data_IF_370331688236
#
_entry.id   IF_370331688236
#
_cell.length_a   1.000
_cell.length_b   1.000
_cell.length_c   1.000
_cell.angle_alpha   90.00
_cell.angle_beta   90.00
_cell.angle_gamma   90.00
#
_symmetry.space_group_name_H-M   'P 1'
#
loop_
_entity.id
_entity.type
_entity.pdbx_description
1 polymer ?
#
# COMPACT_ATOMS: atom_id res chain seq x y z
N UNK A 1 -36.43 -2.86 18.98
CA UNK A 1 -36.22 -4.40 18.55
C UNK A 1 -36.63 -4.09 17.07
N UNK A 2 -35.40 -4.19 16.61
CA UNK A 2 -35.80 -4.54 14.95
C UNK A 2 -35.98 -6.00 15.02
N UNK A 3 -37.30 -6.16 14.39
CA UNK A 3 -37.41 -7.34 14.23
C UNK A 3 -36.32 -8.47 12.88
N UNK A 4 -35.63 -9.73 13.46
CA UNK A 4 -34.79 -10.37 12.56
C UNK A 4 -35.75 -10.76 11.68
N UNK A 5 -35.65 -10.45 10.34
CA UNK A 5 -36.52 -11.16 9.31
C UNK A 5 -36.12 -12.69 9.68
N UNK A 6 -36.99 -13.60 9.06
CA UNK A 6 -36.84 -14.62 9.18
C UNK A 6 -35.76 -15.30 7.98
N UNK A 7 -34.57 -16.05 8.24
CA UNK A 7 -33.44 -16.86 7.87
C UNK A 7 -34.49 -17.92 7.46
N UNK A 8 -34.65 -17.99 6.21
CA UNK A 8 -34.87 -19.31 5.67
C UNK A 8 -34.22 -20.59 6.43
N UNK A 9 -34.30 -22.09 5.99
CA UNK A 9 -33.55 -22.92 6.43
C UNK A 9 -32.31 -22.86 5.74
N UNK A 10 -30.91 -23.25 6.11
CA UNK A 10 -29.58 -23.32 5.41
C UNK A 10 -30.01 -24.54 4.85
N UNK A 11 -29.63 -24.11 3.83
CA UNK A 11 -29.67 -25.68 2.37
C UNK A 11 -28.17 -25.77 1.43
N UNK A 12 -27.93 -26.81 1.27
CA UNK A 12 -26.94 -27.32 0.33
C UNK A 12 -27.36 -27.86 -0.87
N UNK A 13 -27.29 -26.55 -2.25
CA UNK A 13 -28.33 -26.69 -3.38
C UNK A 13 -26.94 -26.91 -4.30
N UNK A 14 -27.11 -27.77 -5.35
CA UNK A 14 -26.62 -28.06 -6.46
C UNK A 14 -27.24 -27.02 -7.39
N UNK A 15 -26.78 -26.00 -7.70
CA UNK A 15 -27.50 -25.06 -8.93
C UNK A 15 -26.45 -25.15 -10.10
N UNK A 16 -26.71 -26.02 -11.06
CA UNK A 16 -25.68 -26.51 -12.14
C UNK A 16 -23.99 -26.50 -11.82
N UNK A 17 -23.29 -26.07 -12.15
CA UNK A 17 -21.88 -25.94 -11.67
C UNK A 17 -21.69 -25.02 -10.36
N UNK A 18 -22.36 -24.56 -9.73
CA UNK A 18 -22.02 -23.52 -8.40
C UNK A 18 -23.03 -24.61 -7.57
N UNK A 19 -22.19 -24.63 -6.18
CA UNK A 19 -22.93 -25.08 -5.39
C UNK A 19 -23.46 -23.91 -4.33
N UNK A 20 -24.34 -23.68 -3.42
CA UNK A 20 -24.70 -22.78 -2.59
C UNK A 20 -24.95 -23.79 -1.19
N UNK A 21 -24.28 -22.77 -0.04
CA UNK A 21 -24.65 -23.54 1.46
C UNK A 21 -25.27 -22.27 1.88
N UNK A 22 -26.32 -22.37 2.34
CA UNK A 22 -26.81 -21.02 2.86
C UNK A 22 -28.15 -20.88 3.43
N UNK A 23 -28.50 -19.75 3.57
CA UNK A 23 -30.39 -19.95 3.45
C UNK A 23 -30.79 -19.04 2.65
N UNK A 24 -32.32 -19.53 2.00
CA UNK A 24 -32.69 -19.14 0.89
C UNK A 24 -34.00 -18.37 1.57
N UNK A 25 -34.72 -17.73 0.55
CA UNK A 25 -35.91 -16.86 0.43
C UNK A 25 -37.14 -17.82 0.46
N UNK A 26 -38.18 -17.81 -0.03
CA UNK A 26 -39.79 -18.59 0.01
C UNK A 26 -39.32 -18.99 -2.05
N UNK A 27 -38.64 -18.19 -2.53
CA UNK A 27 -38.88 -18.96 -3.82
C UNK A 27 -37.34 -19.78 -4.37
N UNK A 28 -36.66 -20.10 -2.98
CA UNK A 28 -35.66 -20.65 -2.83
C UNK A 28 -34.10 -20.14 -3.82
N UNK A 29 -34.14 -18.70 -3.51
CA UNK A 29 -33.30 -18.17 -4.06
C UNK A 29 -32.28 -17.16 -2.77
N UNK A 30 -31.30 -17.31 -2.93
CA UNK A 30 -30.21 -17.16 -1.79
C UNK A 30 -30.26 -15.82 -1.34
N UNK A 31 -30.30 -15.81 0.53
CA UNK A 31 -30.69 -15.14 1.30
C UNK A 31 -29.85 -14.78 2.52
N UNK A 32 -29.50 -13.96 3.02
CA UNK A 32 -28.98 -13.92 4.08
C UNK A 32 -27.43 -14.24 4.20
N UNK A 33 -26.90 -14.83 5.14
CA UNK A 33 -25.40 -14.83 4.69
C UNK A 33 -25.01 -16.05 4.52
N UNK A 34 -24.30 -16.81 3.19
CA UNK A 34 -23.93 -17.99 3.01
C UNK A 34 -22.72 -17.72 1.73
N UNK A 35 -22.53 -19.62 1.13
CA UNK A 35 -21.41 -19.49 0.16
C UNK A 35 -22.00 -19.69 -1.25
N UNK A 36 -21.62 -19.28 -2.42
CA UNK A 36 -21.95 -19.67 -3.37
C UNK A 36 -20.45 -19.28 -4.38
N UNK A 37 -20.32 -21.06 -5.13
CA UNK A 37 -18.66 -20.86 -5.75
C UNK A 37 -19.04 -22.26 -6.44
N UNK A 38 -18.02 -21.74 -7.31
CA UNK A 38 -17.48 -23.31 -8.24
C UNK A 38 -15.97 -23.08 -8.62
N UNK A 39 -15.85 -24.21 -9.11
CA UNK A 39 -14.58 -24.49 -9.08
C UNK A 39 -13.40 -23.57 -9.71
N UNK A 40 -13.83 -22.89 -9.98
CA UNK A 40 -13.33 -21.23 -10.60
C UNK A 40 -13.39 -19.79 -9.85
N UNK A 41 -14.50 -19.86 -9.10
CA UNK A 41 -14.91 -18.63 -8.80
C UNK A 41 -16.02 -18.56 -7.14
N UNK A 42 -16.20 -17.59 -6.91
CA UNK A 42 -16.95 -18.17 -5.73
C UNK A 42 -17.17 -16.79 -4.54
N UNK A 43 -18.19 -16.11 -3.82
CA UNK A 43 -18.81 -15.46 -2.99
C UNK A 43 -19.38 -15.84 -1.94
N UNK A 44 -18.28 -15.73 -0.63
CA UNK A 44 -19.21 -15.82 0.59
C UNK A 44 -19.45 -14.49 1.22
N UNK A 45 -20.98 -14.43 1.68
CA UNK A 45 -20.92 -12.92 1.98
C UNK A 45 -22.58 -12.42 2.21
N UNK A 46 -23.53 -11.82 2.38
CA UNK A 46 -24.58 -11.67 2.08
C UNK A 46 -25.30 -11.87 0.94
N UNK A 47 -26.73 -11.94 0.51
CA UNK A 47 -27.55 -12.42 -0.35
C UNK A 47 -28.86 -11.70 0.16
N UNK A 48 -29.57 -10.97 -0.83
CA UNK A 48 -30.60 -10.47 -0.88
C UNK A 48 -31.11 -10.99 -2.40
N UNK A 49 -32.08 -11.62 -2.05
CA UNK A 49 -33.35 -12.93 -3.05
C UNK A 49 -32.67 -12.87 -4.70
N UNK A 50 -31.16 -13.36 -3.93
CA UNK A 50 -30.17 -13.87 -5.04
C UNK A 50 -29.11 -13.19 -5.75
N UNK A 51 -29.09 -12.08 -4.59
CA UNK A 51 -27.90 -10.82 -5.45
C UNK A 51 -27.45 -10.96 -4.26
N UNK A 52 -25.96 -10.72 -4.60
CA UNK A 52 -24.80 -10.49 -3.23
C UNK A 52 -25.69 -8.96 -2.92
N UNK A 53 -25.30 -9.09 -1.25
CA UNK A 53 -25.84 -7.94 -0.58
C UNK A 53 -25.39 -7.86 0.78
N UNK A 54 -25.00 -6.61 1.01
CA UNK A 54 -23.73 -6.61 2.43
C UNK A 54 -22.66 -6.81 2.23
N UNK A 55 -21.79 -7.09 3.36
CA UNK A 55 -20.60 -7.50 3.53
C UNK A 55 -20.49 -9.01 3.19
N UNK A 56 -19.68 -8.81 1.66
CA UNK A 56 -18.96 -10.28 1.41
C UNK A 56 -17.50 -9.85 0.41
N UNK A 57 -16.92 -11.08 0.46
CA UNK A 57 -15.95 -11.75 -0.32
C UNK A 57 -16.05 -12.29 -1.54
N UNK A 58 -15.87 -11.98 -3.14
CA UNK A 58 -15.64 -12.59 -4.15
C UNK A 58 -13.96 -13.15 -4.43
N UNK A 59 -13.92 -14.49 -4.48
CA UNK A 59 -12.62 -14.86 -5.30
C UNK A 59 -12.79 -15.37 -6.26
N UNK A 60 -12.12 -15.40 -7.17
CA UNK A 60 -11.44 -15.90 -8.49
C UNK A 60 -10.01 -16.79 -8.94
N UNK A 61 -9.93 -17.78 -8.92
CA UNK A 61 -8.67 -18.64 -8.93
C UNK A 61 -8.01 -18.31 -10.44
N UNK A 62 -7.04 -18.91 -10.58
CA UNK A 62 -6.16 -18.52 -11.58
C UNK A 62 -5.28 -19.54 -12.15
N UNK A 63 -4.53 -20.05 -12.50
CA UNK A 63 -3.47 -20.99 -13.32
C UNK A 63 -2.68 -21.41 -11.23
N UNK A 64 -2.41 -20.27 -10.86
CA UNK A 64 -1.13 -20.14 -9.99
C UNK A 64 -1.57 -19.74 -8.56
N UNK A 65 -2.75 -19.66 -8.67
CA UNK A 65 -2.70 -18.78 -7.52
C UNK A 65 -4.87 -18.08 -7.12
N UNK A 66 -5.12 -17.11 -6.83
CA UNK A 66 -6.50 -16.28 -6.43
C UNK A 66 -6.24 -15.09 -6.37
N UNK A 67 -7.48 -14.33 -7.18
CA UNK A 67 -7.88 -12.93 -6.45
C UNK A 67 -9.06 -12.59 -5.88
N UNK A 68 -8.83 -12.11 -4.79
CA UNK A 68 -10.31 -11.65 -4.41
C UNK A 68 -10.74 -10.19 -4.00
N UNK A 69 -11.62 -10.09 -3.66
CA UNK A 69 -12.83 -8.47 -3.82
C UNK A 69 -13.35 -8.70 -2.78
N UNK A 70 -13.20 -7.72 -1.52
CA UNK A 70 -13.73 -7.66 -0.04
C UNK A 70 -14.62 -6.38 -0.21
N UNK A 71 -15.82 -6.41 0.11
CA UNK A 71 -15.98 -4.81 0.36
C UNK A 71 -17.85 -4.79 0.81
N UNK A 72 -18.65 -4.05 0.89
CA UNK A 72 -19.74 -3.94 0.35
C UNK A 72 -20.82 -4.10 -0.70
N UNK A 73 -21.36 -5.11 -1.13
CA UNK A 73 -22.54 -5.22 -2.12
C UNK A 73 -23.51 -4.93 -1.72
N UNK A 74 -24.44 -4.27 -3.35
CA UNK A 74 -25.57 -3.73 -3.40
C UNK A 74 -26.23 -4.84 -4.66
N UNK A 75 -27.01 -5.31 -4.06
CA UNK A 75 -28.01 -6.11 -5.49
C UNK A 75 -27.14 -6.41 -6.26
N UNK A 76 -25.86 -6.98 -5.78
CA UNK A 76 -24.88 -7.69 -6.98
C UNK A 76 -23.80 -6.73 -7.97
N UNK A 77 -23.91 -5.22 -7.35
CA UNK A 77 -22.69 -4.30 -7.30
C UNK A 77 -21.79 -3.92 -6.39
N UNK A 78 -20.85 -3.93 -6.16
CA UNK A 78 -19.87 -4.16 -5.25
C UNK A 78 -19.72 -2.60 -4.97
N UNK A 79 -19.05 -1.22 -4.13
CA UNK A 79 -19.93 -0.07 -3.93
C UNK A 79 -17.89 -0.10 -3.85
N UNK A 80 -17.63 1.64 -3.94
CA UNK A 80 -16.43 1.86 -4.06
C UNK A 80 -15.62 1.99 -2.75
N UNK A 81 -15.61 1.23 -2.14
CA UNK A 81 -14.42 1.27 -1.25
C UNK A 81 -14.56 -0.64 -1.30
N UNK A 82 -13.25 -1.05 -1.23
CA UNK A 82 -12.79 -2.28 -0.69
C UNK A 82 -11.27 -2.64 -0.69
N UNK A 83 -11.26 -3.77 -0.31
CA UNK A 83 -10.14 -4.56 0.00
C UNK A 83 -9.86 -5.54 -1.61
N UNK A 84 -8.72 -5.25 -2.09
CA UNK A 84 -8.43 -6.21 -3.44
C UNK A 84 -7.36 -6.89 -3.02
N UNK A 85 -7.19 -8.23 -3.06
CA UNK A 85 -5.71 -9.09 -2.79
C UNK A 85 -5.77 -9.89 -4.16
N UNK A 86 -4.01 -10.31 -4.26
CA UNK A 86 -3.38 -11.46 -5.55
C UNK A 86 -2.70 -12.07 -4.72
N UNK A 87 -3.00 -13.57 -4.85
CA UNK A 87 -2.42 -14.57 -4.37
C UNK A 87 -1.60 -15.36 -5.46
N UNK A 88 -0.51 -15.48 -5.16
CA UNK A 88 -0.02 -17.01 -5.81
C UNK A 88 0.39 -18.15 -5.15
N UNK A 89 0.09 -18.92 -5.18
CA UNK A 89 -0.11 -20.44 -4.32
C UNK A 89 -0.84 -19.64 -3.17
N UNK A 90 0.03 -19.61 -1.96
CA UNK A 90 -0.45 -19.57 -0.33
C UNK A 90 0.12 -17.89 -0.09
N UNK A 91 0.47 -17.27 -0.99
CA UNK A 91 1.22 -16.35 -0.44
C UNK A 91 0.57 -14.83 -1.35
N UNK A 92 0.37 -14.07 -0.75
CA UNK A 92 -0.57 -12.40 -1.03
C UNK A 92 0.80 -11.82 -1.42
N UNK A 93 0.55 -11.48 -2.64
CA UNK A 93 1.31 -10.67 -3.76
C UNK A 93 1.39 -8.84 -3.76
N UNK A 94 -0.29 -9.04 -3.65
CA UNK A 94 -1.06 -7.39 -3.14
C UNK A 94 -1.81 -7.31 -2.57
N UNK A 95 -1.97 -6.24 -1.72
CA UNK A 95 -3.10 -5.84 -1.17
C UNK A 95 -3.59 -4.72 -1.72
N UNK A 96 -4.61 -3.93 -1.93
CA UNK A 96 -4.96 -2.55 -2.52
C UNK A 96 -6.02 -2.47 -0.99
N UNK A 97 -5.90 -1.58 -0.82
CA UNK A 97 -7.38 -0.92 0.39
C UNK A 97 -7.85 0.62 -0.22
N UNK A 98 -9.31 1.28 -0.82
CA UNK A 98 -9.31 2.07 -0.80
C UNK A 98 -10.72 2.20 -2.09
N UNK A 99 -10.36 2.99 -2.80
CA UNK A 99 -11.76 3.67 -3.62
C UNK A 99 -11.32 2.85 -5.21
N UNK A 100 -12.79 2.41 -5.85
CA UNK A 100 -12.90 1.63 -6.76
C UNK A 100 -13.97 1.70 -7.57
N UNK A 101 -13.52 2.47 -9.14
CA UNK A 101 -14.27 2.46 -10.09
C UNK A 101 -14.74 1.25 -10.94
N UNK A 102 -15.77 1.28 -11.19
CA UNK A 102 -16.17 -0.14 -12.38
C UNK A 102 -16.98 -1.39 -11.31
N UNK A 103 -16.83 -2.22 -12.41
CA UNK A 103 -17.65 -3.32 -11.72
C UNK A 103 -16.66 -4.35 -11.01
N UNK A 104 -17.40 -5.53 -10.69
CA UNK A 104 -16.31 -6.83 -10.20
C UNK A 104 -15.13 -7.23 -11.02
N UNK A 105 -15.45 -7.01 -12.65
CA UNK A 105 -14.59 -8.02 -13.57
C UNK A 105 -13.92 -6.44 -14.12
N UNK A 106 -14.12 -5.50 -14.11
CA UNK A 106 -13.09 -4.33 -15.06
C UNK A 106 -13.04 -3.32 -14.01
N UNK A 107 -13.09 -3.41 -12.85
CA UNK A 107 -12.99 -2.46 -11.68
C UNK A 107 -11.37 -2.23 -11.37
N UNK A 108 -11.26 -1.07 -10.99
CA UNK A 108 -10.14 -0.28 -10.89
C UNK A 108 -9.82 0.68 -10.06
N UNK A 109 -8.79 0.39 -9.25
CA UNK A 109 -8.74 1.61 -8.19
C UNK A 109 -8.80 3.26 -8.38
N UNK A 110 -9.40 3.71 -7.69
CA UNK A 110 -9.63 5.38 -8.03
C UNK A 110 -9.88 5.98 -6.53
N UNK A 111 -9.50 7.28 -7.17
CA UNK A 111 -9.68 8.42 -5.80
C UNK A 111 -8.25 7.98 -4.32
N UNK A 112 -8.56 7.92 -3.42
CA UNK A 112 -7.61 7.81 -2.41
C UNK A 112 -7.43 6.34 -2.44
N UNK A 113 -6.44 5.49 -1.92
CA UNK A 113 -6.18 4.33 -1.33
C UNK A 113 -4.39 3.93 -1.16
N UNK A 114 -4.44 2.61 -0.47
CA UNK A 114 -3.16 2.08 -0.07
C UNK A 114 -3.12 0.52 -0.52
N UNK A 115 -1.49 0.48 -1.16
CA UNK A 115 -1.21 -0.46 -2.08
C UNK A 115 0.05 -1.35 -0.89
N UNK A 116 -0.09 -2.19 -1.33
CA UNK A 116 0.91 -3.18 -0.44
C UNK A 116 1.63 -4.18 -1.14
N UNK A 117 2.52 -4.50 -1.57
CA UNK A 117 3.05 -5.72 -1.97
C UNK A 117 4.21 -6.25 -1.29
N UNK A 118 4.56 -7.41 -1.75
CA UNK A 118 5.43 -8.75 -0.96
C UNK A 118 6.27 -8.27 -0.64
N UNK A 119 7.46 -7.28 -1.35
CA UNK A 119 8.54 -6.56 -0.91
C UNK A 119 8.37 -5.60 -0.07
N UNK A 120 7.54 -5.26 0.65
CA UNK A 120 7.99 -3.73 1.02
C UNK A 120 7.34 -2.67 0.80
N UNK A 121 7.09 -2.97 -0.42
CA UNK A 121 6.68 -1.74 -1.00
C UNK A 121 5.44 -1.27 -0.87
N UNK A 122 5.16 -0.24 -0.31
CA UNK A 122 4.39 0.67 -0.14
C UNK A 122 3.90 1.99 -0.83
N UNK A 123 2.41 2.47 -1.25
CA UNK A 123 2.02 3.01 -1.74
C UNK A 123 0.67 3.74 -0.94
N UNK A 124 0.24 5.09 -0.92
CA UNK A 124 -0.61 5.89 -0.31
C UNK A 124 -0.47 7.20 -0.96
N UNK A 125 -1.78 7.61 -1.94
CA UNK A 125 -2.15 8.05 -2.28
C UNK A 125 -3.16 7.99 -3.14
N UNK A 126 -3.65 8.99 -4.26
CA UNK A 126 -4.66 9.18 -4.99
C UNK A 126 -4.31 8.21 -6.33
N UNK A 127 -5.44 7.45 -7.07
CA UNK A 127 -5.61 6.46 -8.28
C UNK A 127 -6.13 7.20 -8.97
N UNK A 128 -6.20 7.15 -10.56
CA UNK A 128 -7.49 7.47 -11.25
C UNK A 128 -6.85 6.32 -12.09
N UNK A 129 -7.81 5.67 -12.73
CA UNK A 129 -8.14 4.57 -13.65
C UNK A 129 -6.97 3.42 -12.81
N UNK A 130 -6.78 2.66 -11.86
CA UNK A 130 -5.63 1.69 -11.94
C UNK A 130 -4.39 2.29 -11.88
N UNK A 131 -4.24 4.06 -11.68
CA UNK A 131 -2.74 4.54 -11.65
C UNK A 131 -2.43 5.67 -10.91
N UNK A 132 -1.09 5.55 -9.68
CA UNK A 132 -0.80 6.23 -8.61
C UNK A 132 -0.79 7.65 -9.85
N UNK A 133 -1.76 8.65 -9.36
CA UNK A 133 -1.83 9.87 -9.40
C UNK A 133 -1.55 11.08 -8.24
N UNK A 134 -1.42 12.36 -8.68
CA UNK A 134 -1.66 13.21 -7.70
C UNK A 134 -1.04 13.08 -6.53
N UNK A 135 -1.65 13.87 -5.48
CA UNK A 135 -0.14 13.48 -4.43
C UNK A 135 -0.39 12.03 -3.38
N UNK A 136 0.82 11.66 -3.34
CA UNK A 136 1.00 10.77 -2.42
C UNK A 136 2.45 10.36 -2.18
N UNK A 137 2.17 9.03 -1.14
CA UNK A 137 3.60 8.67 -0.58
C UNK A 137 3.70 7.30 -0.84
N UNK A 138 5.16 6.70 -1.50
CA UNK A 138 5.68 5.63 -1.80
C UNK A 138 7.35 5.23 -0.66
N UNK A 139 6.89 4.24 -0.36
CA UNK A 139 7.80 3.28 0.08
C UNK A 139 8.46 2.06 -0.85
N UNK A 140 9.81 2.12 -0.85
CA UNK A 140 10.31 1.24 -1.75
C UNK A 140 10.98 0.15 -1.29
N UNK A 141 10.95 -0.66 -1.87
CA UNK A 141 11.99 -1.86 -0.68
C UNK A 141 13.02 -1.85 -0.16
N UNK A 142 13.94 -0.65 -0.79
CA UNK A 142 15.31 -0.26 -0.33
C UNK A 142 15.09 0.77 1.05
N UNK A 143 13.98 0.62 1.77
CA UNK A 143 13.56 1.76 2.58
C UNK A 143 13.56 2.90 2.42
N UNK A 144 13.77 3.29 0.75
CA UNK A 144 13.64 4.58 0.53
C UNK A 144 12.29 5.29 0.62
N UNK A 145 12.01 6.56 0.63
CA UNK A 145 9.84 7.51 0.86
C UNK A 145 10.71 7.86 0.06
N UNK A 146 9.39 8.55 -1.00
CA UNK A 146 9.24 9.21 -1.37
C UNK A 146 7.64 9.95 -1.25
N UNK A 147 7.94 11.31 -1.12
CA UNK A 147 6.75 12.20 -0.55
C UNK A 147 6.37 13.12 -2.18
N UNK A 148 5.05 13.16 -2.57
CA UNK A 148 5.88 14.43 -4.07
C UNK A 148 4.09 13.79 -4.78
N UNK A 149 4.16 14.17 -5.50
CA UNK A 149 3.26 14.16 -6.84
C UNK A 149 3.59 13.31 -7.63
N UNK A 150 2.32 12.69 -8.42
CA UNK A 150 2.68 11.45 -9.37
C UNK A 150 1.49 11.84 -10.60
N UNK A 151 2.34 10.86 -11.74
CA UNK A 151 1.81 11.08 -12.87
C UNK A 151 1.94 9.69 -14.08
N UNK A 152 0.52 8.89 -14.00
CA UNK A 152 0.79 7.79 -14.64
C UNK A 152 1.98 6.72 -13.85
N UNK A 153 1.88 6.77 -12.85
CA UNK A 153 2.11 5.91 -11.46
C UNK A 153 4.02 6.07 -11.59
N UNK A 154 4.56 7.36 -11.76
CA UNK A 154 5.92 7.60 -11.88
C UNK A 154 5.53 8.64 -10.65
N UNK A 155 6.45 9.36 -10.13
CA UNK A 155 6.90 10.43 -9.62
C UNK A 155 6.99 11.79 -10.71
N UNK A 156 6.05 12.40 -10.39
CA UNK A 156 6.46 13.93 -11.37
C UNK A 156 6.06 14.99 -10.37
N UNK A 157 6.32 16.34 -11.13
CA UNK A 157 6.20 17.64 -10.26
C UNK A 157 6.95 17.76 -8.92
N UNK A 158 6.85 18.73 -8.29
CA UNK A 158 7.76 18.77 -6.90
C UNK A 158 7.41 17.32 -5.72
N UNK A 159 8.86 16.78 -5.23
CA UNK A 159 8.91 15.73 -4.21
C UNK A 159 10.11 15.88 -3.22
N UNK A 160 9.81 15.27 -2.51
CA UNK A 160 10.73 14.99 -1.39
C UNK A 160 11.53 13.06 -1.70
N UNK A 161 12.46 12.83 -1.49
CA UNK A 161 12.75 11.42 -1.14
C UNK A 161 13.61 11.64 -0.01
N UNK A 162 13.28 11.01 0.48
CA UNK A 162 14.10 10.43 1.58
C UNK A 162 14.90 8.63 2.10
N UNK A 163 15.95 8.90 1.73
CA UNK A 163 17.24 7.59 1.82
C UNK A 163 17.08 6.97 3.26
N UNK A 164 17.10 5.38 3.16
CA UNK A 164 17.28 5.38 4.31
C UNK A 164 18.65 5.84 5.51
N UNK A 165 19.64 5.85 4.69
CA UNK A 165 20.78 6.15 5.18
C UNK A 165 20.82 8.09 5.22
N UNK A 166 19.40 8.45 5.41
CA UNK A 166 19.26 9.86 6.10
C UNK A 166 19.80 11.07 4.72
N UNK A 167 20.30 10.60 3.58
CA UNK A 167 20.07 11.65 2.37
C UNK A 167 18.93 11.76 1.88
N UNK A 168 18.58 12.78 1.72
CA UNK A 168 17.39 13.64 0.83
C UNK A 168 17.36 14.50 0.35
N UNK A 169 16.52 14.83 -0.91
CA UNK A 169 16.47 15.08 -1.76
C UNK A 169 15.14 16.31 -2.37
N UNK A 170 15.04 16.76 -2.29
CA UNK A 170 13.82 18.22 -2.68
C UNK A 170 14.11 18.78 -3.62
N UNK A 171 12.91 18.85 -4.32
CA UNK A 171 13.17 19.43 -5.99
C UNK A 171 12.00 18.44 -7.07
N UNK A 172 11.97 19.34 -7.91
CA UNK A 172 11.30 18.76 -9.64
C UNK A 172 11.59 17.32 -9.83
N UNK A 173 10.53 16.48 -10.11
CA UNK A 173 10.47 15.20 -10.78
C UNK A 173 10.11 15.24 -12.16
N UNK A 174 10.43 14.66 -13.19
CA UNK A 174 9.65 14.84 -14.42
C UNK A 174 9.87 12.86 -15.03
N UNK A 175 8.79 12.23 -15.04
CA UNK A 175 8.91 10.84 -15.33
C UNK A 175 9.59 9.93 -14.41
N UNK A 176 9.25 10.31 -13.05
CA UNK A 176 10.49 9.46 -12.16
C UNK A 176 11.59 9.42 -11.94
N UNK A 177 12.41 10.79 -12.98
CA UNK A 177 13.57 11.48 -12.04
C UNK A 177 14.12 12.55 -11.66
N UNK A 178 14.53 12.64 -10.91
CA UNK A 178 14.92 13.80 -10.25
C UNK A 178 15.40 15.05 -11.70
N UNK A 179 14.70 16.20 -11.86
CA UNK A 179 15.62 17.16 -12.64
C UNK A 179 16.94 17.90 -12.14
N UNK A 180 18.03 17.75 -13.01
CA UNK A 180 19.16 18.00 -12.05
C UNK A 180 19.66 19.61 -11.70
N UNK A 181 17.95 20.28 -11.59
CA UNK A 181 18.46 21.77 -10.86
C UNK A 181 17.56 21.77 -10.00
N UNK A 182 17.05 20.97 -9.34
CA UNK A 182 16.66 20.71 -7.64
C UNK A 182 17.84 20.85 -6.92
N UNK A 183 17.43 22.05 -5.82
CA UNK A 183 18.20 21.94 -5.01
C UNK A 183 18.81 21.39 -4.10
N UNK A 184 19.87 20.42 -3.94
CA UNK A 184 20.67 19.69 -2.97
C UNK A 184 20.43 20.52 -1.21
N UNK A 185 19.24 19.81 -0.23
CA UNK A 185 19.62 20.27 1.28
C UNK A 185 20.93 20.37 1.74
N UNK A 186 21.83 21.23 1.49
CA UNK A 186 22.83 20.94 2.11
C UNK A 186 23.00 20.19 3.63
N UNK A 187 24.05 19.31 3.91
CA UNK A 187 24.59 18.58 5.11
C UNK A 187 24.42 19.66 6.19
N UNK A 188 23.66 19.39 7.26
CA UNK A 188 23.94 19.98 8.51
C UNK A 188 25.32 19.97 8.89
N UNK A 189 26.35 21.30 8.75
CA UNK A 189 27.42 21.39 8.86
C UNK A 189 27.33 20.64 10.27
N UNK A 190 28.61 19.57 10.52
CA UNK A 190 29.03 19.36 11.87
C UNK A 190 30.48 20.50 11.80
N UNK A 191 29.84 21.02 13.32
CA UNK A 191 30.38 22.13 13.91
C UNK A 191 31.95 21.86 13.68
N UNK A 192 32.41 22.60 12.85
CA UNK A 192 34.29 22.33 12.79
C UNK A 192 34.64 22.84 13.78
N UNK A 193 35.40 22.25 14.39
CA UNK A 193 36.38 21.99 15.78
C UNK A 193 36.49 23.13 16.42
N UNK A 194 37.02 23.26 17.10
CA UNK A 194 37.28 24.23 18.19
C UNK A 194 38.86 24.73 17.69
N UNK A 195 39.23 25.67 16.98
CA UNK A 195 40.27 26.36 16.49
C UNK A 195 41.04 26.78 18.03
N UNK A 196 42.22 26.35 18.14
CA UNK A 196 43.16 26.77 19.29
C UNK A 196 43.53 28.06 18.87
N UNK A 197 43.04 28.94 19.05
CA UNK A 197 43.99 30.45 18.82
C UNK A 197 45.66 30.81 19.40
N UNK A 198 46.16 31.29 18.39
CA UNK A 198 47.50 30.57 18.50
C UNK A 198 47.87 32.89 19.85
N UNK A 199 48.22 32.91 20.67
CA UNK A 199 49.86 34.03 20.57
C UNK A 199 49.01 34.81 21.87
N UNK A 200 49.94 34.70 23.06
CA UNK A 200 51.00 35.63 23.68
C UNK A 200 51.88 34.85 24.92
N UNK A 201 52.93 34.70 24.95
CA UNK A 201 54.21 34.44 25.70
C UNK A 201 53.74 35.15 27.18
N UNK A 202 54.17 34.22 28.42
CA UNK A 202 55.54 34.56 28.88
C UNK A 202 55.55 33.79 30.52
N UNK A 203 56.79 33.28 30.62
CA UNK A 203 57.03 33.46 32.20
C UNK A 203 57.60 31.70 32.59
N UNK A 204 58.66 31.57 33.13
CA UNK A 204 59.53 31.53 33.93
C UNK A 204 60.82 30.36 33.49
N UNK A 205 62.06 30.77 33.08
CA UNK A 205 62.97 30.37 34.21
C UNK A 205 63.42 28.41 33.67
N UNK A 206 64.75 28.11 33.46
CA UNK A 206 65.82 28.47 33.20
C UNK A 206 66.80 27.60 32.99
N UNK A 207 68.23 27.56 32.93
CA UNK A 207 69.00 27.81 32.22
C UNK A 207 70.18 26.15 32.51
N UNK A 208 70.91 25.92 31.49
CA UNK A 208 72.36 24.91 31.26
C UNK A 208 71.93 23.80 31.94
N UNK A 209 73.05 22.84 31.34
CA UNK A 209 73.90 22.70 31.11
C UNK A 209 74.30 21.25 30.14
N UNK A 210 75.06 21.12 29.15
CA UNK A 210 76.10 20.44 28.57
C UNK A 210 75.67 19.07 29.31
N UNK A 211 76.32 17.94 27.85
CA UNK A 211 77.15 16.77 27.46
C UNK A 211 76.62 15.33 27.62
N UNK A 212 77.25 14.90 26.16
CA UNK A 212 77.97 13.42 26.68
C UNK A 212 77.53 12.49 26.43
N UNK A 213 77.25 11.71 25.33
CA UNK A 213 77.73 10.00 25.39
C UNK A 213 77.70 8.97 26.45
N UNK A 214 77.47 7.97 26.39
CA UNK A 214 78.30 6.75 25.52
C UNK A 214 77.36 5.37 25.37
N UNK A 215 77.62 4.97 24.41
CA UNK A 215 77.13 3.74 24.25
C UNK A 215 76.13 3.04 23.88
#
# INVERSE_FOLDING_TARGET
MKKILAVGPVVDIKMGAWDYTGPVDKGGRPHGYGTKSCDTEGYDGGWHHGLRHGLGEHWTRTDSGYCSVKGTWNLGQIKSDVEYQIFIGDVCQLTYKGGWEGDLFAGLPHGQGQMCRIQGVKYEGEFVHGKKQGTGEMLYSNGTIYKGSFLNNLPHGNGVIKAEDGRNFSGLFSYGKPNKTGVHPSRPESPRGCELRPGFESALRGSSVFNQSRL
#
